data_IF_637779828651
#
_entry.id   IF_637779828651
#
_cell.length_a   1.000
_cell.length_b   1.000
_cell.length_c   1.000
_cell.angle_alpha   90.00
_cell.angle_beta   90.00
_cell.angle_gamma   90.00
#
_symmetry.space_group_name_H-M   'P 1'
#
loop_
_entity.id
_entity.type
_entity.pdbx_description
1 polymer ?
#
# COMPACT_ATOMS: atom_id res chain seq x y z
N UNK A 1 -13.17 -5.60 -0.64
CA UNK A 1 -13.85 -6.91 0.61
C UNK A 1 -14.06 -5.92 1.81
N UNK A 2 -14.89 -6.23 1.99
CA UNK A 2 -15.94 -5.49 3.22
C UNK A 2 -15.18 -6.10 4.42
N UNK A 3 -14.23 -5.55 5.45
CA UNK A 3 -13.64 -5.51 6.82
C UNK A 3 -14.21 -5.52 7.96
N UNK A 4 -14.02 -5.99 8.90
CA UNK A 4 -14.45 -5.80 10.36
C UNK A 4 -14.12 -4.27 10.70
N UNK A 5 -12.89 -3.69 10.02
CA UNK A 5 -12.77 -2.45 10.43
C UNK A 5 -13.94 -1.12 9.28
N UNK A 6 -14.18 -1.45 8.22
CA UNK A 6 -15.33 -0.73 7.60
C UNK A 6 -16.36 -0.99 8.51
N UNK A 7 -16.91 -2.06 9.23
CA UNK A 7 -17.72 -2.15 10.21
C UNK A 7 -17.77 -1.58 11.89
N UNK A 8 -16.74 -1.18 12.07
CA UNK A 8 -16.82 -0.21 12.92
C UNK A 8 -16.49 1.02 12.56
N UNK A 9 -15.98 1.56 11.88
CA UNK A 9 -16.04 3.14 11.22
C UNK A 9 -17.52 3.24 10.85
N UNK A 10 -18.44 2.35 10.46
CA UNK A 10 -19.89 2.72 9.80
C UNK A 10 -20.67 2.65 11.64
N UNK A 11 -20.36 2.32 12.17
CA UNK A 11 -20.35 2.09 13.20
C UNK A 11 -20.11 3.42 14.09
N UNK A 12 -19.14 3.52 13.89
CA UNK A 12 -18.23 5.56 14.34
C UNK A 12 -19.55 6.44 13.85
N UNK A 13 -20.24 6.18 12.72
CA UNK A 13 -21.19 7.31 12.25
C UNK A 13 -20.31 8.52 11.81
N UNK A 14 -20.62 9.70 12.45
CA UNK A 14 -20.25 11.11 12.35
C UNK A 14 -19.10 11.57 12.47
N UNK A 15 -18.37 10.56 14.02
CA UNK A 15 -17.14 10.79 14.10
C UNK A 15 -15.87 10.04 12.99
N UNK A 16 -16.49 9.74 11.82
CA UNK A 16 -15.91 9.33 10.20
C UNK A 16 -15.71 10.24 9.58
N UNK A 17 -16.82 11.19 9.85
CA UNK A 17 -16.65 12.48 8.66
C UNK A 17 -17.91 11.99 7.38
N UNK A 18 -18.45 13.12 7.36
CA UNK A 18 -19.42 13.35 6.40
C UNK A 18 -18.93 12.14 4.68
N UNK A 19 -18.09 12.64 4.77
CA UNK A 19 -17.65 12.42 2.72
C UNK A 19 -17.27 10.82 2.90
N UNK A 20 -15.96 11.06 3.86
CA UNK A 20 -15.63 9.53 4.11
C UNK A 20 -16.96 8.61 4.81
N UNK A 21 -18.04 9.14 5.59
CA UNK A 21 -18.70 7.89 5.68
C UNK A 21 -19.60 7.50 4.66
N UNK A 22 -20.14 8.40 3.75
CA UNK A 22 -20.31 7.92 2.08
C UNK A 22 -19.57 7.19 1.66
N UNK A 23 -18.89 7.35 1.50
CA UNK A 23 -17.81 6.25 0.88
C UNK A 23 -17.73 4.80 1.62
N UNK A 24 -17.83 4.73 2.53
CA UNK A 24 -17.54 3.84 3.37
C UNK A 24 -19.26 2.65 3.11
N UNK A 25 -20.09 3.50 2.99
CA UNK A 25 -21.45 3.19 2.48
C UNK A 25 -21.36 2.90 1.16
N UNK A 26 -21.17 3.32 0.46
CA UNK A 26 -21.10 2.75 -0.72
C UNK A 26 -19.82 1.70 -1.35
N UNK A 27 -18.76 1.69 -0.47
CA UNK A 27 -17.95 0.38 -0.84
C UNK A 27 -18.45 -0.69 0.33
N UNK A 28 -19.65 -0.49 1.03
CA UNK A 28 -20.23 -1.58 1.63
C UNK A 28 -21.05 -2.18 0.58
N UNK A 29 -21.60 -1.69 0.02
CA UNK A 29 -22.74 -2.18 -1.14
C UNK A 29 -22.20 -2.52 -2.60
N UNK A 30 -20.94 -1.71 -3.22
CA UNK A 30 -20.58 -2.13 -4.09
C UNK A 30 -19.12 -3.28 -4.30
N UNK A 31 -19.24 -3.21 -2.91
CA UNK A 31 -17.89 -4.51 -1.90
C UNK A 31 -16.61 -3.38 -2.46
N UNK A 32 -15.46 -3.62 -1.20
CA UNK A 32 -14.16 -3.05 -1.85
C UNK A 32 -13.41 -3.81 -3.07
N UNK A 33 -12.13 -3.60 -2.85
CA UNK A 33 -10.99 -4.04 -3.66
C UNK A 33 -11.27 -5.51 -3.24
N UNK A 34 -11.25 -6.41 -4.43
CA UNK A 34 -10.96 -8.19 -4.11
C UNK A 34 -9.64 -8.91 -3.70
N UNK A 35 -9.86 -9.50 -2.73
CA UNK A 35 -8.79 -9.95 -2.43
C UNK A 35 -7.88 -10.72 -3.20
N UNK A 36 -8.23 -11.42 -4.88
CA UNK A 36 -7.31 -11.57 -5.75
C UNK A 36 -6.32 -10.46 -6.13
N UNK A 37 -6.40 -9.71 -6.01
CA UNK A 37 -5.61 -8.36 -6.33
C UNK A 37 -4.39 -8.32 -5.17
N UNK A 38 -4.39 -8.67 -3.85
CA UNK A 38 -3.59 -8.79 -2.97
C UNK A 38 -2.78 -10.55 -3.17
N UNK A 39 -3.53 -11.35 -4.19
CA UNK A 39 -3.18 -12.82 -4.01
C UNK A 39 -2.42 -12.55 -5.05
N UNK A 40 -2.47 -11.73 -6.40
CA UNK A 40 -1.62 -12.09 -7.57
C UNK A 40 -0.43 -11.09 -7.36
N UNK A 41 -0.57 -10.24 -6.92
CA UNK A 41 0.36 -9.85 -6.45
C UNK A 41 2.00 -10.37 -5.52
N UNK A 42 0.98 -11.28 -4.48
CA UNK A 42 1.93 -11.90 -3.78
C UNK A 42 2.87 -13.22 -4.82
N UNK A 43 1.74 -13.75 -5.49
CA UNK A 43 2.24 -14.83 -6.67
C UNK A 43 3.25 -14.22 -7.30
N UNK A 44 3.04 -13.16 -7.82
CA UNK A 44 4.29 -12.19 -8.61
C UNK A 44 5.64 -11.95 -7.78
N UNK A 45 5.59 -11.96 -6.65
CA UNK A 45 6.48 -11.85 -5.30
C UNK A 45 7.43 -12.67 -4.94
N UNK A 46 6.13 -13.62 -5.21
CA UNK A 46 6.66 -15.41 -4.88
C UNK A 46 7.52 -15.89 -6.10
N UNK A 47 7.96 -15.31 -7.40
CA UNK A 47 7.97 -15.85 -8.76
C UNK A 47 9.14 -15.53 -8.46
N UNK A 48 10.33 -16.02 -9.56
CA UNK A 48 11.77 -15.79 -10.03
C UNK A 48 11.65 -14.28 -10.81
N UNK A 49 10.56 -14.18 -11.15
CA UNK A 49 10.65 -12.77 -12.00
C UNK A 49 10.85 -11.04 -11.05
N UNK A 50 10.11 -11.41 -9.51
CA UNK A 50 10.46 -10.75 -8.80
C UNK A 50 11.89 -10.56 -8.16
N UNK A 51 12.93 -11.05 -8.35
CA UNK A 51 13.82 -11.36 -7.53
C UNK A 51 14.48 -10.41 -7.18
N UNK A 52 14.78 -9.75 -8.02
CA UNK A 52 14.83 -7.77 -8.20
C UNK A 52 14.41 -6.96 -6.87
N UNK A 53 13.18 -7.50 -6.37
CA UNK A 53 12.51 -6.89 -5.94
C UNK A 53 12.25 -7.75 -4.31
N UNK A 54 13.36 -6.06 -3.42
CA UNK A 54 13.15 -6.96 -1.59
C UNK A 54 13.20 -5.52 -1.00
N UNK A 55 12.43 -5.63 0.20
CA UNK A 55 12.63 -4.60 1.01
C UNK A 55 11.39 -2.84 0.69
N UNK A 56 10.39 -3.50 -0.23
CA UNK A 56 9.70 -2.13 -0.80
C UNK A 56 8.16 -2.83 -0.39
N UNK A 57 7.46 -1.36 -0.12
CA UNK A 57 6.05 -1.70 0.68
C UNK A 57 5.08 -1.29 -1.22
N UNK A 58 4.95 -2.52 -1.30
CA UNK A 58 3.89 -2.20 -2.46
C UNK A 58 2.07 -2.24 -2.06
N UNK A 59 1.61 -1.96 -3.15
CA UNK A 59 0.24 -1.73 -2.98
C UNK A 59 -0.28 -2.44 -4.19
N UNK A 60 -1.12 -3.88 -3.93
CA UNK A 60 -2.16 -4.50 -5.22
C UNK A 60 -2.93 -3.79 -6.15
N UNK A 61 -3.12 -2.40 -5.77
CA UNK A 61 -4.50 -1.85 -6.43
C UNK A 61 -3.07 -1.48 -7.39
N UNK A 62 -1.96 -0.71 -7.10
CA UNK A 62 -1.77 0.89 -7.85
C UNK A 62 -0.46 0.02 -8.58
N UNK A 63 0.09 -0.79 -7.85
CA UNK A 63 1.18 -1.68 -7.94
C UNK A 63 1.54 -2.37 -8.98
N UNK A 64 1.08 -2.16 -10.68
CA UNK A 64 0.88 -3.45 -11.28
C UNK A 64 2.36 -4.31 -11.92
N UNK A 65 2.42 -5.86 -12.18
CA UNK A 65 3.24 -6.76 -12.15
C UNK A 65 4.03 -6.14 -13.41
N UNK A 66 3.38 -5.25 -14.58
CA UNK A 66 4.19 -5.20 -15.62
C UNK A 66 4.85 -3.79 -15.37
N UNK A 67 4.71 -2.90 -14.64
CA UNK A 67 5.64 -1.79 -14.33
C UNK A 67 6.31 -1.96 -13.25
N UNK A 68 6.08 -3.23 -12.48
CA UNK A 68 7.15 -3.68 -11.51
C UNK A 68 8.48 -4.74 -12.16
N UNK A 69 8.20 -5.32 -13.28
CA UNK A 69 9.23 -5.70 -14.28
C UNK A 69 9.69 -4.58 -15.27
N UNK A 70 9.41 -3.98 -15.31
CA UNK A 70 10.22 -2.56 -16.14
C UNK A 70 11.97 -2.65 -15.57
N UNK A 71 12.78 -2.68 -16.49
CA UNK A 71 14.21 -2.71 -16.08
C UNK A 71 14.31 -1.13 -15.52
N UNK A 72 15.01 -0.99 -14.53
CA UNK A 72 15.35 0.51 -13.72
C UNK A 72 14.42 0.83 -12.52
N UNK A 73 13.26 0.08 -12.58
CA UNK A 73 12.39 0.02 -11.83
C UNK A 73 12.98 0.31 -10.11
N UNK A 74 13.99 -0.20 -10.20
CA UNK A 74 14.76 -0.70 -8.68
C UNK A 74 15.81 0.51 -8.65
N UNK A 75 16.11 1.28 -9.78
CA UNK A 75 17.55 2.11 -9.66
C UNK A 75 17.37 3.13 -8.34
N UNK A 76 16.34 3.77 -7.45
CA UNK A 76 16.26 4.24 -6.50
C UNK A 76 15.82 3.17 -5.49
N UNK A 77 17.12 3.00 -4.67
CA UNK A 77 17.15 1.92 -3.67
C UNK A 77 16.10 2.73 -2.27
N UNK A 78 15.99 3.90 -1.92
CA UNK A 78 14.87 4.63 -1.19
C UNK A 78 13.47 4.44 -1.59
N UNK A 79 13.24 4.47 -2.81
CA UNK A 79 11.80 4.81 -3.68
C UNK A 79 10.87 3.57 -2.91
N UNK A 80 9.64 3.71 -2.37
CA UNK A 80 9.06 2.69 -1.55
C UNK A 80 9.97 1.96 -0.49
N UNK A 81 10.87 2.31 0.04
CA UNK A 81 11.72 1.36 1.35
C UNK A 81 11.21 2.24 2.52
N UNK A 82 10.33 1.55 2.96
CA UNK A 82 9.87 2.26 4.63
C UNK A 82 11.05 2.20 5.54
N UNK A 83 11.22 3.12 6.42
CA UNK A 83 12.25 3.47 6.93
C UNK A 83 12.15 4.15 8.35
N UNK A 84 12.88 3.07 9.82
CA UNK A 84 12.59 3.69 10.89
C UNK A 84 13.18 4.64 11.55
N UNK A 85 12.49 5.94 11.65
CA UNK A 85 13.42 7.16 12.27
C UNK A 85 12.99 6.87 13.82
N UNK A 86 14.65 6.34 14.56
CA UNK A 86 14.51 6.09 15.90
C UNK A 86 15.27 6.89 16.94
N UNK A 87 16.14 7.83 16.41
CA UNK A 87 17.04 8.57 16.29
C UNK A 87 18.14 8.14 17.66
N UNK A 88 18.29 6.76 17.24
CA UNK A 88 19.13 5.54 18.03
C UNK A 88 20.05 5.18 16.33
N UNK A 89 19.47 3.99 16.18
CA UNK A 89 19.69 3.50 14.94
C UNK A 89 20.12 3.74 13.72
N UNK A 90 18.64 4.98 13.50
CA UNK A 90 18.66 5.77 12.10
C UNK A 90 18.18 7.20 12.31
N UNK A 91 18.90 8.47 12.04
CA UNK A 91 18.72 9.69 12.10
C UNK A 91 17.96 10.05 10.54
N UNK A 92 16.98 11.22 10.85
CA UNK A 92 16.29 11.61 9.45
C UNK A 92 17.22 12.56 9.23
N UNK A 93 17.69 12.03 8.15
CA UNK A 93 18.94 12.78 6.92
C UNK A 93 17.92 14.34 6.30
N UNK A 94 17.80 15.50 6.94
CA UNK A 94 17.44 16.60 6.31
C UNK A 94 18.19 17.12 5.43
N UNK A 95 17.60 16.49 4.07
CA UNK A 95 18.20 17.21 3.02
C UNK A 95 18.16 18.99 2.84
N UNK A 96 19.09 19.76 2.42
CA UNK A 96 19.16 20.82 2.36
C UNK A 96 18.11 20.66 1.44
N UNK A 97 17.37 21.68 0.96
CA UNK A 97 16.77 22.24 0.18
C UNK A 97 17.11 22.99 -0.71
N UNK A 98 17.46 22.91 -1.76
CA UNK A 98 18.27 23.75 -2.51
C UNK A 98 17.43 25.33 -3.36
#
# INVERSE_FOLDING_TARGET
>A
MNTRLLDQALSAGAAAGADFLEALKKQKEAGGTPPQAAAALALFLASGAAGHISGRTLSAVWDKEEKLSEKGWEADRSLYALRRIDNELYQQKRGRLK
#
